data_IF_475781967409
#
_entry.id   IF_475781967409
#
_cell.length_a   1.000
_cell.length_b   1.000
_cell.length_c   1.000
_cell.angle_alpha   90.00
_cell.angle_beta   90.00
_cell.angle_gamma   90.00
#
_symmetry.space_group_name_H-M   'P 1'
#
loop_
_entity.id
_entity.type
_entity.pdbx_description
1 polymer ?
#
# COMPACT_ATOMS: atom_id res chain seq x y z
N UNK A 1 10.72 14.80 45.83
CA UNK A 1 9.62 14.29 45.24
C UNK A 1 8.73 14.50 44.42
N UNK A 2 9.25 15.55 43.95
CA UNK A 2 8.01 16.76 42.63
C UNK A 2 9.11 16.49 41.77
N UNK A 3 10.11 16.07 41.33
CA UNK A 3 11.11 16.01 39.99
C UNK A 3 11.00 14.08 38.97
N UNK A 4 10.35 13.55 40.04
CA UNK A 4 9.97 12.39 39.46
C UNK A 4 8.76 11.96 38.63
N UNK A 5 7.92 12.64 39.12
CA UNK A 5 6.37 13.00 38.34
C UNK A 5 6.81 13.41 36.71
N UNK A 6 8.00 14.31 36.41
CA UNK A 6 7.75 14.60 35.30
C UNK A 6 8.59 14.46 34.87
N UNK A 7 9.76 12.81 34.96
CA UNK A 7 10.42 12.10 34.10
C UNK A 7 9.21 10.68 33.38
N UNK A 8 8.44 10.61 34.27
CA UNK A 8 7.38 9.47 34.09
C UNK A 8 6.35 10.16 32.80
N UNK A 9 6.15 11.27 33.35
CA UNK A 9 4.91 12.03 31.97
C UNK A 9 5.87 12.14 30.43
N UNK A 10 6.63 11.86 30.43
CA UNK A 10 7.87 12.14 28.71
C UNK A 10 8.09 11.19 28.62
N UNK A 11 7.92 9.41 29.19
CA UNK A 11 7.18 8.23 28.56
C UNK A 11 6.64 7.84 28.02
N UNK A 12 5.11 8.85 27.95
CA UNK A 12 4.08 8.26 27.43
C UNK A 12 3.72 9.29 26.02
N UNK A 13 4.98 10.32 25.46
CA UNK A 13 5.15 10.17 23.91
C UNK A 13 4.69 8.98 23.19
N UNK A 14 3.58 8.36 23.06
CA UNK A 14 3.73 6.90 22.36
C UNK A 14 3.92 7.58 21.23
N UNK A 15 5.16 7.48 20.56
CA UNK A 15 5.19 7.35 19.47
C UNK A 15 4.54 6.72 18.46
N UNK A 16 3.44 6.80 18.15
CA UNK A 16 2.94 6.64 16.51
C UNK A 16 3.66 5.67 15.67
N UNK A 17 3.74 4.82 15.82
CA UNK A 17 4.54 3.74 15.27
C UNK A 17 3.56 3.34 13.60
N UNK A 18 3.86 4.84 12.45
CA UNK A 18 3.82 4.66 10.77
C UNK A 18 4.97 3.49 11.05
N UNK A 19 3.56 2.83 10.11
CA UNK A 19 4.08 1.64 9.51
C UNK A 19 4.71 2.21 7.70
N UNK A 20 5.78 1.46 7.29
CA UNK A 20 6.12 1.60 6.21
C UNK A 20 7.06 2.97 5.52
N UNK A 21 6.97 3.17 4.51
CA UNK A 21 7.82 4.14 4.09
C UNK A 21 6.91 5.53 3.41
N UNK A 22 5.28 4.80 3.63
CA UNK A 22 4.45 6.69 3.41
C UNK A 22 4.04 6.48 4.91
N UNK A 23 4.19 7.91 5.26
CA UNK A 23 4.12 8.24 6.61
C UNK A 23 2.45 8.84 6.75
N UNK A 24 2.19 9.02 5.68
CA UNK A 24 0.85 9.81 5.74
C UNK A 24 -0.61 8.70 5.75
N UNK A 25 -1.59 9.23 6.11
CA UNK A 25 -2.65 8.20 6.73
C UNK A 25 -3.57 7.68 5.56
N UNK A 26 -4.02 6.86 5.53
CA UNK A 26 -4.87 6.56 4.82
C UNK A 26 -4.56 6.31 3.12
N UNK A 27 -3.38 5.77 2.64
CA UNK A 27 -2.62 5.25 2.26
C UNK A 27 -3.25 4.07 0.82
N UNK A 28 -2.90 3.65 0.20
CA UNK A 28 -2.98 2.35 -0.59
C UNK A 28 -1.81 2.16 -1.46
N UNK A 29 -0.96 1.17 -1.10
CA UNK A 29 0.34 0.98 -1.63
C UNK A 29 0.44 -1.00 -2.09
N UNK A 30 1.67 -1.04 -2.96
CA UNK A 30 2.47 -1.89 -3.27
C UNK A 30 3.54 -2.29 -2.57
N UNK A 31 3.35 -3.40 -1.81
CA UNK A 31 4.48 -3.58 -0.95
C UNK A 31 5.08 -5.34 -1.50
N UNK A 32 6.60 -5.73 -1.17
CA UNK A 32 6.99 -7.36 -1.32
C UNK A 32 6.89 -8.06 0.46
N UNK A 33 6.47 -6.70 0.99
CA UNK A 33 6.52 -7.28 2.60
C UNK A 33 4.99 -6.86 3.05
N UNK A 34 5.12 -7.10 4.35
CA UNK A 34 3.78 -7.02 5.16
C UNK A 34 3.85 -5.72 6.15
N UNK A 35 4.87 -5.13 6.47
CA UNK A 35 5.20 -4.15 6.96
C UNK A 35 5.38 -2.61 6.36
N UNK A 36 4.87 -3.25 4.96
CA UNK A 36 5.12 -2.18 3.95
C UNK A 36 6.33 -1.24 3.70
N UNK A 37 7.46 -1.60 3.96
CA UNK A 37 8.90 -1.31 3.75
C UNK A 37 9.51 -1.38 2.88
N UNK A 38 9.22 -2.39 1.71
CA UNK A 38 9.58 -3.18 0.33
C UNK A 38 8.92 -2.75 -0.65
N UNK A 39 9.26 -1.70 -1.63
CA UNK A 39 8.59 -1.23 -2.95
C UNK A 39 9.52 -1.94 -4.21
N UNK A 40 10.23 -2.74 -3.97
CA UNK A 40 11.22 -3.15 -5.68
C UNK A 40 12.15 -4.43 -4.56
N UNK A 41 11.85 -5.61 -5.54
CA UNK A 41 12.39 -7.05 -5.15
C UNK A 41 12.84 -7.15 -6.66
N UNK A 42 13.79 -8.76 -6.43
CA UNK A 42 14.59 -9.19 -7.60
C UNK A 42 13.77 -10.63 -7.46
N UNK A 43 13.62 -11.11 -9.10
CA UNK A 43 12.84 -12.62 -8.94
C UNK A 43 13.45 -12.95 -10.07
N UNK A 44 13.65 -14.39 -10.31
CA UNK A 44 14.32 -15.33 -10.85
C UNK A 44 13.65 -15.40 -12.27
N UNK A 45 13.72 -15.67 -13.08
CA UNK A 45 13.12 -16.51 -14.78
C UNK A 45 12.16 -17.24 -14.14
N UNK A 46 10.89 -17.23 -14.46
CA UNK A 46 9.79 -18.27 -14.46
C UNK A 46 9.47 -18.50 -12.75
N UNK A 47 9.24 -17.43 -12.11
CA UNK A 47 9.30 -17.46 -10.74
C UNK A 47 8.03 -16.39 -10.11
N UNK A 48 7.50 -17.48 -8.79
CA UNK A 48 6.22 -16.17 -8.44
C UNK A 48 6.60 -15.97 -7.24
N UNK A 49 6.20 -14.26 -7.36
CA UNK A 49 6.91 -13.56 -5.65
C UNK A 49 5.34 -12.94 -5.25
N UNK A 50 5.45 -12.94 -3.94
CA UNK A 50 4.05 -12.21 -3.65
C UNK A 50 4.31 -10.60 -3.17
N UNK A 51 3.30 -9.77 -3.91
CA UNK A 51 3.68 -8.78 -3.65
C UNK A 51 1.34 -8.60 -2.66
N UNK A 52 1.95 -7.33 -1.53
CA UNK A 52 0.71 -7.01 -0.95
C UNK A 52 0.16 -5.69 -1.07
N UNK A 53 -1.55 -5.62 -1.48
CA UNK A 53 -1.68 -4.32 -1.27
C UNK A 53 -2.28 -3.70 0.48
N UNK A 54 -1.54 -2.64 0.50
CA UNK A 54 -1.34 -2.54 1.63
C UNK A 54 -2.54 -0.93 1.84
N UNK A 55 -3.22 -1.05 3.07
CA UNK A 55 -3.92 0.03 3.83
C UNK A 55 -2.74 0.41 4.82
N UNK A 56 -2.16 1.94 4.66
CA UNK A 56 -1.08 2.39 5.75
C UNK A 56 -1.72 3.36 5.98
N UNK A 57 -1.30 3.46 7.55
CA UNK A 57 -1.67 4.05 8.71
C UNK A 57 -3.58 4.47 8.98
N UNK A 58 -4.38 3.48 8.41
CA UNK A 58 -5.92 4.10 8.22
C UNK A 58 -6.16 3.90 9.91
N UNK A 59 -7.66 5.55 9.61
CA UNK A 59 -7.96 6.46 10.13
C UNK A 59 -9.26 5.12 11.21
N UNK A 60 -9.32 4.46 10.34
CA UNK A 60 -10.48 3.82 10.45
C UNK A 60 -10.06 2.70 11.62
N UNK A 61 -11.09 1.92 12.12
CA UNK A 61 -10.61 0.80 12.70
C UNK A 61 -10.89 -0.64 12.38
N UNK A 62 -11.76 -0.63 11.10
CA UNK A 62 -11.60 -2.18 10.37
C UNK A 62 -12.15 -1.73 8.80
N UNK A 63 -12.26 -2.08 7.71
CA UNK A 63 -12.40 -2.50 6.68
C UNK A 63 -13.60 -3.48 6.14
N UNK A 64 -14.21 -3.21 5.30
CA UNK A 64 -15.58 -3.79 4.76
C UNK A 64 -15.31 -4.43 3.13
N UNK A 65 -14.25 -3.73 2.63
CA UNK A 65 -13.93 -3.93 1.10
C UNK A 65 -12.93 -2.83 0.82
N UNK A 66 -12.53 -2.85 -0.46
CA UNK A 66 -11.81 -1.78 -1.38
C UNK A 66 -11.75 -2.03 -2.43
N UNK A 67 -11.74 -1.13 -3.29
CA UNK A 67 -11.24 -0.96 -4.87
C UNK A 67 -10.29 -0.39 -5.55
N UNK A 68 -9.53 -0.41 -5.93
CA UNK A 68 -8.30 -0.06 -7.20
C UNK A 68 -7.98 -0.74 -8.07
N UNK A 69 -6.97 -0.43 -8.82
CA UNK A 69 -7.32 -1.04 -10.40
C UNK A 69 -5.12 -1.91 -9.96
N UNK A 70 -4.68 -2.81 -10.41
CA UNK A 70 -3.16 -3.27 -10.25
C UNK A 70 -2.93 -3.40 -11.62
N UNK A 71 -2.45 -2.44 -12.55
CA UNK A 71 -2.02 -2.74 -13.83
C UNK A 71 -0.01 -2.57 -13.95
N UNK A 72 -0.17 -2.81 -15.59
CA UNK A 72 1.51 -3.14 -15.86
C UNK A 72 1.89 -2.70 -17.36
N UNK A 73 2.62 -2.13 -17.76
CA UNK A 73 3.39 -2.29 -19.36
C UNK A 73 2.23 -3.19 -20.07
N UNK A 74 2.05 -2.59 -21.07
CA UNK A 74 1.16 -3.21 -22.15
C UNK A 74 2.70 -4.21 -23.00
N UNK A 75 2.23 -5.34 -22.93
CA UNK A 75 3.27 -6.05 -23.82
C UNK A 75 3.91 -6.71 -22.94
N UNK A 76 3.87 -6.68 -21.46
CA UNK A 76 4.76 -7.44 -20.50
C UNK A 76 4.28 -8.86 -20.37
N UNK A 77 4.98 -9.73 -20.26
CA UNK A 77 4.54 -11.39 -19.92
C UNK A 77 5.11 -12.08 -18.42
N UNK A 78 3.56 -11.10 -18.00
CA UNK A 78 3.58 -11.51 -16.26
C UNK A 78 2.10 -11.43 -15.90
N UNK A 79 1.76 -11.89 -14.93
CA UNK A 79 0.11 -12.32 -15.07
C UNK A 79 0.16 -12.55 -13.21
N UNK A 80 -0.88 -11.97 -13.03
CA UNK A 80 -1.21 -11.41 -11.43
C UNK A 80 -2.72 -12.49 -11.10
N UNK A 81 -2.28 -12.86 -9.78
CA UNK A 81 -3.49 -13.68 -9.02
C UNK A 81 -4.06 -13.49 -7.67
N UNK A 82 -5.10 -13.14 -7.42
CA UNK A 82 -5.23 -12.49 -6.02
C UNK A 82 -5.94 -12.89 -4.74
N UNK A 83 -5.56 -13.20 -4.31
CA UNK A 83 -5.98 -13.67 -2.89
C UNK A 83 -6.59 -12.42 -1.68
N UNK A 84 -7.25 -13.33 -1.07
CA UNK A 84 -7.75 -11.70 0.19
C UNK A 84 -7.63 -12.38 1.33
N UNK A 85 -8.05 -11.69 2.78
CA UNK A 85 -7.16 -12.57 4.32
C UNK A 85 -8.58 -12.86 4.70
N UNK A 86 -9.77 -12.81 4.02
CA UNK A 86 -11.27 -13.14 4.57
C UNK A 86 -12.04 -13.38 3.17
N UNK A 87 -12.68 -14.71 3.33
CA UNK A 87 -13.87 -14.57 2.28
C UNK A 87 -14.69 -13.36 2.01
N UNK A 88 -14.62 -12.95 0.65
CA UNK A 88 -15.25 -12.07 -0.23
C UNK A 88 -15.99 -12.31 -1.36
N UNK A 89 -16.29 -11.16 -2.06
CA UNK A 89 -17.09 -11.04 -3.25
C UNK A 89 -16.10 -10.14 -4.22
N UNK A 90 -15.30 -10.40 -5.37
CA UNK A 90 -14.67 -9.55 -5.85
C UNK A 90 -15.51 -9.51 -7.66
N UNK A 91 -16.01 -8.33 -7.91
CA UNK A 91 -17.52 -8.13 -8.79
C UNK A 91 -15.83 -7.11 -9.97
N UNK A 92 -14.86 -6.68 -9.48
CA UNK A 92 -13.95 -6.60 -10.56
C UNK A 92 -13.76 -7.06 -11.45
N UNK A 93 -13.77 -6.80 -13.11
CA UNK A 93 -12.84 -7.34 -13.75
C UNK A 93 -11.43 -6.89 -13.84
N UNK A 94 -10.75 -8.16 -13.81
CA UNK A 94 -8.96 -7.51 -13.91
C UNK A 94 -8.48 -6.21 -15.56
N UNK A 95 -7.79 -4.83 -15.03
CA UNK A 95 -7.06 -4.60 -13.79
C UNK A 95 -7.99 -4.53 -12.56
N UNK A 96 -9.15 -4.45 -12.60
CA UNK A 96 -9.72 -4.12 -11.59
C UNK A 96 -10.05 -4.57 -10.54
N UNK A 97 -9.69 -4.49 -8.93
CA UNK A 97 -10.02 -5.18 -8.14
C UNK A 97 -11.76 -4.12 -7.21
N UNK A 98 -12.45 -4.94 -7.08
CA UNK A 98 -13.84 -4.35 -6.29
C UNK A 98 -14.55 -5.12 -5.72
N UNK A 99 -13.74 -5.08 -4.51
CA UNK A 99 -13.87 -6.34 -3.49
C UNK A 99 -14.79 -5.87 -2.05
N UNK A 100 -15.84 -6.21 -1.69
CA UNK A 100 -16.92 -6.70 -0.51
C UNK A 100 -15.77 -7.85 0.43
N UNK A 101 -15.77 -7.45 1.34
CA UNK A 101 -15.28 -9.31 2.82
C UNK A 101 -16.47 -8.73 3.29
N UNK A 102 -16.17 -10.70 3.67
CA UNK A 102 -17.81 -11.16 4.05
C UNK A 102 -17.90 -10.58 5.79
N UNK A 103 -16.62 -10.36 6.42
CA UNK A 103 -16.42 -9.51 7.86
C UNK A 103 -15.43 -8.51 7.80
N UNK A 104 -15.70 -7.58 8.89
CA UNK A 104 -14.41 -6.50 8.81
C UNK A 104 -13.50 -6.96 8.78
N UNK A 105 -12.17 -6.34 8.14
CA UNK A 105 -10.93 -6.45 8.62
C UNK A 105 -10.54 -5.85 9.13
N UNK A 106 -9.98 -5.85 10.70
CA UNK A 106 -9.33 -4.77 11.66
C UNK A 106 -8.33 -4.16 10.68
N UNK A 107 -7.99 -3.16 11.43
CA UNK A 107 -6.69 -2.34 10.85
C UNK A 107 -5.68 -2.21 11.85
N UNK A 108 -4.37 -2.45 11.33
CA UNK A 108 -2.75 -2.20 11.90
C UNK A 108 -2.53 -0.95 10.75
N UNK A 109 -1.04 -0.66 11.43
CA UNK A 109 -0.31 0.45 10.75
C UNK A 109 -0.51 -0.23 9.54
N UNK A 110 0.14 -0.79 9.02
CA UNK A 110 0.08 -1.96 7.71
C UNK A 110 -0.93 -2.88 7.42
N UNK A 111 -2.43 -2.50 6.76
CA UNK A 111 -3.00 -3.52 7.23
C UNK A 111 -3.53 -4.39 5.59
N UNK A 112 -3.05 -5.63 5.83
CA UNK A 112 -2.65 -6.61 4.14
C UNK A 112 -4.83 -6.46 3.88
N UNK A 113 -4.94 -5.76 2.81
CA UNK A 113 -6.54 -5.23 1.81
C UNK A 113 -6.28 -6.81 0.78
N UNK A 114 -5.35 -7.12 0.40
CA UNK A 114 -4.67 -8.35 -0.61
C UNK A 114 -3.22 -9.10 -0.43
N UNK A 115 -3.19 -10.00 -0.83
CA UNK A 115 -2.06 -10.58 -1.51
C UNK A 115 -1.97 -11.16 -2.89
N UNK A 116 -1.06 -10.96 -3.64
CA UNK A 116 -1.03 -10.64 -5.36
C UNK A 116 0.30 -11.53 -5.04
N UNK A 117 -0.19 -12.79 -6.37
CA UNK A 117 0.53 -13.76 -6.48
C UNK A 117 1.21 -13.22 -7.49
N UNK A 118 2.74 -12.68 -8.39
CA UNK A 118 2.82 -12.56 -8.82
C UNK A 118 3.55 -13.15 -10.19
N UNK A 119 3.27 -14.07 -11.06
CA UNK A 119 4.19 -14.27 -12.02
C UNK A 119 5.02 -13.44 -12.84
N UNK A 120 6.42 -13.90 -12.66
CA UNK A 120 7.24 -13.39 -13.63
C UNK A 120 7.84 -13.90 -14.10
N UNK A 121 7.32 -13.95 -15.51
CA UNK A 121 8.07 -14.96 -16.80
C UNK A 121 9.67 -14.19 -17.39
N UNK A 122 9.83 -12.73 -17.24
CA UNK A 122 10.89 -12.47 -17.46
C UNK A 122 11.29 -10.65 -17.20
N UNK A 123 12.55 -10.18 -16.90
CA UNK A 123 12.20 -8.63 -17.36
C UNK A 123 11.96 -7.96 -16.01
N UNK A 124 12.05 -6.66 -16.30
CA UNK A 124 11.89 -5.56 -15.33
C UNK A 124 10.26 -5.36 -15.64
N UNK A 125 9.86 -5.20 -14.34
CA UNK A 125 8.30 -5.22 -14.10
C UNK A 125 8.18 -3.58 -13.78
N UNK A 126 7.53 -3.23 -13.69
CA UNK A 126 7.12 -1.94 -13.04
C UNK A 126 5.21 -2.23 -13.11
N UNK A 127 4.98 -1.99 -11.59
CA UNK A 127 3.48 -2.50 -11.62
C UNK A 127 3.03 -1.32 -11.02
N UNK A 128 1.73 -0.36 -11.86
CA UNK A 128 1.19 0.71 -11.36
C UNK A 128 -0.13 0.27 -10.01
N UNK A 129 -0.48 1.16 -9.06
CA UNK A 129 -1.73 1.31 -8.75
C UNK A 129 -2.70 2.42 -8.71
N UNK A 130 -3.41 2.03 -9.03
CA UNK A 130 -4.74 2.89 -10.01
C UNK A 130 -5.73 3.11 -9.18
N UNK A 131 -6.83 4.13 -9.07
CA UNK A 131 -8.32 4.02 -9.21
C UNK A 131 -8.93 2.59 -9.45
N UNK A 132 -10.01 1.56 -9.19
CA UNK A 132 -10.74 0.95 -9.96
C UNK A 132 -11.43 1.50 -10.85
N UNK A 133 -11.83 1.22 -11.74
CA UNK A 133 -12.81 0.62 -13.39
C UNK A 133 -14.04 0.20 -13.46
N UNK A 134 -15.17 0.73 -13.12
CA UNK A 134 -15.65 1.62 -12.47
C UNK A 134 -15.45 1.96 -11.57
N UNK A 135 -15.15 3.17 -11.41
CA UNK A 135 -14.22 3.56 -9.75
C UNK A 135 -15.77 4.26 -9.06
N UNK A 136 -15.77 4.00 -7.73
CA UNK A 136 -17.23 4.46 -6.61
C UNK A 136 -17.07 5.87 -6.67
N UNK A 137 -18.29 6.40 -6.53
CA UNK A 137 -18.42 8.08 -5.92
C UNK A 137 -18.03 7.79 -4.87
N UNK A 138 -17.12 9.04 -4.56
CA UNK A 138 -17.26 10.15 -5.01
C UNK A 138 -15.93 10.14 -6.31
N UNK A 139 -16.41 10.35 -7.66
CA UNK A 139 -15.46 9.85 -8.75
C UNK A 139 -14.16 10.77 -9.23
N UNK A 140 -13.01 10.90 -7.75
CA UNK A 140 -11.95 11.48 -7.68
C UNK A 140 -10.65 11.28 -8.29
N UNK A 141 -10.96 9.94 -9.28
CA UNK A 141 -9.69 9.11 -9.33
C UNK A 141 -9.02 8.57 -8.37
N UNK A 142 -8.97 8.31 -7.58
CA UNK A 142 -8.03 7.69 -6.29
C UNK A 142 -9.18 6.18 -5.87
N UNK A 143 -8.28 5.60 -5.37
CA UNK A 143 -9.12 3.52 -4.68
C UNK A 143 -9.83 4.46 -3.83
N UNK A 144 -10.80 3.18 -3.25
CA UNK A 144 -11.58 3.48 -2.25
C UNK A 144 -11.68 2.41 -0.93
N UNK A 145 -11.90 2.29 0.09
CA UNK A 145 -12.70 1.67 1.17
C UNK A 145 -13.78 1.70 1.56
N UNK A 146 -14.19 0.75 2.02
CA UNK A 146 -15.69 0.79 2.52
C UNK A 146 -15.51 0.59 3.95
N UNK A 147 -16.17 1.60 4.74
CA UNK A 147 -15.87 1.80 5.91
C UNK A 147 -16.74 0.46 6.54
N UNK A 148 -16.68 0.72 8.02
CA UNK A 148 -17.81 -0.48 8.82
C UNK A 148 -19.69 -0.05 8.41
N UNK A 149 -19.51 0.71 8.66
CA UNK A 149 -21.03 1.67 8.44
C UNK A 149 -21.36 1.54 6.94
N UNK A 150 -21.01 0.97 6.28
CA UNK A 150 -20.81 1.12 4.37
C UNK A 150 -20.87 2.20 3.63
N UNK A 151 -20.29 3.18 4.54
CA UNK A 151 -19.95 4.36 3.63
C UNK A 151 -18.53 4.17 3.02
N UNK A 152 -18.04 4.88 1.76
CA UNK A 152 -17.05 4.94 1.21
C UNK A 152 -16.35 6.18 1.53
N UNK A 153 -14.68 5.79 1.54
CA UNK A 153 -13.93 6.74 1.71
C UNK A 153 -13.07 6.73 0.49
N UNK A 154 -12.13 8.17 -0.15
CA UNK A 154 -11.27 7.47 -0.64
C UNK A 154 -10.07 7.55 0.18
N UNK A 155 -9.13 6.95 -0.59
CA UNK A 155 -7.87 6.77 -0.42
C UNK A 155 -6.81 7.22 -0.92
N UNK A 156 -5.47 7.62 -0.32
CA UNK A 156 -4.41 8.04 -1.68
C UNK A 156 -3.71 6.76 -1.80
N UNK A 157 -2.74 7.07 -3.09
CA UNK A 157 -1.90 6.22 -3.09
C UNK A 157 -0.44 6.45 -2.69
N UNK A 158 0.69 5.85 -2.48
CA UNK A 158 1.95 5.63 -2.06
C UNK A 158 2.53 6.37 -3.29
N UNK A 159 1.82 6.17 -4.49
CA UNK A 159 2.58 6.82 -5.44
C UNK A 159 1.63 7.49 -6.40
N UNK A 160 1.29 8.94 -6.35
CA UNK A 160 0.59 9.83 -7.20
C UNK A 160 0.77 9.74 -8.53
N UNK A 161 0.13 8.26 -9.51
CA UNK A 161 -0.11 8.22 -10.73
C UNK A 161 1.30 7.88 -11.40
N UNK A 162 2.38 7.37 -10.60
CA UNK A 162 3.76 6.67 -10.49
C UNK A 162 3.78 4.94 -10.28
N UNK A 163 4.49 4.58 -11.02
CA UNK A 163 5.13 2.95 -10.35
C UNK A 163 4.71 3.06 -9.04
N UNK A 164 4.28 2.30 -8.54
CA UNK A 164 3.66 2.00 -7.46
C UNK A 164 4.75 0.70 -6.60
N UNK A 165 5.13 -0.81 -7.20
CA UNK A 165 6.38 -1.19 -7.00
C UNK A 165 7.16 -1.80 -8.57
N UNK A 166 8.27 -2.43 -8.00
CA UNK A 166 9.15 -2.99 -8.92
C UNK A 166 9.46 -4.27 -8.80
N UNK A 167 9.85 -5.14 -10.32
CA UNK A 167 10.75 -6.00 -9.78
C UNK A 167 11.58 -6.14 -10.58
N UNK A 168 12.78 -6.33 -10.57
CA UNK A 168 14.08 -6.56 -11.64
C UNK A 168 14.71 -5.21 -12.13
N UNK A 169 13.92 -4.07 -11.90
CA UNK A 169 14.39 -2.70 -11.90
C UNK A 169 15.86 -2.65 -12.14
N UNK A 170 16.78 -1.79 -12.95
CA UNK A 170 18.28 -1.40 -12.76
C UNK A 170 18.58 -0.70 -11.38
N UNK A 171 17.42 0.00 -11.24
CA UNK A 171 17.03 1.28 -9.80
C UNK A 171 16.04 0.63 -9.53
N UNK A 172 15.98 0.69 -7.91
CA UNK A 172 14.53 0.80 -7.32
C UNK A 172 13.99 2.32 -7.54
N UNK A 173 12.85 2.01 -7.36
CA UNK A 173 12.58 3.72 -7.32
C UNK A 173 12.88 4.00 -5.71
N UNK A 174 13.30 5.26 -6.07
CA UNK A 174 13.71 5.97 -4.71
C UNK A 174 12.13 6.62 -4.20
N UNK A 175 11.40 5.83 -2.92
CA UNK A 175 10.72 7.03 -2.33
C UNK A 175 10.79 7.88 -1.92
N UNK A 176 9.82 9.01 -2.25
CA UNK A 176 10.47 10.66 -1.80
C UNK A 176 10.50 10.82 -0.20
N UNK A 177 11.10 9.75 0.65
CA UNK A 177 10.88 10.04 2.10
C UNK A 177 12.15 11.27 2.17
N UNK A 178 11.63 12.85 2.56
CA UNK A 178 12.49 13.33 2.31
C UNK A 178 13.92 13.49 3.41
N UNK A 179 13.69 12.25 4.20
CA UNK A 179 15.06 11.76 4.99
C UNK A 179 16.12 11.10 3.82
N UNK A 180 15.32 10.31 2.70
CA UNK A 180 16.19 9.77 1.90
C UNK A 180 16.70 10.79 0.50
N UNK A 181 16.28 11.50 0.46
CA UNK A 181 16.13 12.39 -0.86
C UNK A 181 17.07 13.61 -0.66
N UNK A 182 17.12 14.27 0.49
CA UNK A 182 17.83 15.77 0.59
C UNK A 182 18.39 16.06 2.27
N UNK A 183 17.64 15.13 3.06
CA UNK A 183 17.77 15.62 4.45
C UNK A 183 19.30 15.73 5.36
N UNK A 184 20.15 14.98 4.34
CA UNK A 184 21.28 14.77 5.14
C UNK A 184 21.72 15.84 4.19
N UNK A 185 21.65 16.31 3.22
CA UNK A 185 21.91 17.51 2.42
C UNK A 185 21.95 18.84 3.24
N UNK A 186 20.73 18.93 3.55
CA UNK A 186 20.25 19.89 4.27
C UNK A 186 21.04 19.89 5.85
N UNK A 187 21.23 19.10 6.54
CA UNK A 187 22.10 19.10 7.78
C UNK A 187 23.78 19.76 7.44
N UNK A 188 24.31 19.65 6.43
CA UNK A 188 25.34 19.90 6.33
C UNK A 188 25.91 21.43 6.03
N UNK A 189 24.59 22.76 5.60
CA UNK A 189 24.42 23.60 5.22
C UNK A 189 24.16 24.40 6.75
N UNK A 190 24.17 23.94 7.64
CA UNK A 190 23.83 24.87 9.26
C UNK A 190 24.64 25.47 9.61
#
# INVERSE_FOLDING_TARGET
MKKLVVLALLSLLATTAFAGLDPDPDMLGLYFDTAGETVCTTAAFISHVNMYVLLTNPTIPSVRGFECSLDKPAGTNSAFTVTFPVANINVGVAPSIIVGFSVPVPTSPATVMATVDVFVLDGALDIFLNPASPESPPLNGLPKVVREDFTIMSVGTSTNGGVAAQINAPACMVVDNEDASFGAVKALFR
#
